data_IF_956836876322
#
_entry.id   IF_956836876322
#
_cell.length_a   1.000
_cell.length_b   1.000
_cell.length_c   1.000
_cell.angle_alpha   90.00
_cell.angle_beta   90.00
_cell.angle_gamma   90.00
#
_symmetry.space_group_name_H-M   'P 1'
#
loop_
_entity.id
_entity.type
_entity.pdbx_description
1 polymer ?
#
# COMPACT_ATOMS: atom_id res chain seq x y z
N UNK A 1 13.76 -29.42 35.58
CA UNK A 1 13.52 -28.77 34.11
C UNK A 1 13.01 -27.38 34.21
N UNK A 2 13.53 -26.41 33.91
CA UNK A 2 12.70 -25.20 33.63
C UNK A 2 12.35 -25.65 31.40
N UNK A 3 11.51 -25.07 31.43
CA UNK A 3 10.61 -25.11 30.61
C UNK A 3 11.24 -24.44 29.64
N UNK A 4 12.36 -24.67 28.13
CA UNK A 4 12.36 -23.52 26.89
C UNK A 4 11.32 -23.05 26.12
N UNK A 5 11.19 -21.48 26.12
CA UNK A 5 9.81 -21.18 25.67
C UNK A 5 10.11 -21.59 24.17
N UNK A 6 9.26 -22.38 23.64
CA UNK A 6 8.86 -22.60 22.12
C UNK A 6 9.07 -21.46 21.49
N UNK A 7 10.11 -21.26 20.71
CA UNK A 7 9.84 -20.02 19.53
C UNK A 7 9.43 -20.50 18.70
N UNK A 8 8.04 -20.08 18.29
CA UNK A 8 6.90 -20.34 17.19
C UNK A 8 8.16 -19.50 16.05
N UNK A 9 7.63 -20.67 15.11
CA UNK A 9 8.38 -20.92 13.93
C UNK A 9 8.08 -18.93 13.06
N UNK A 10 8.96 -18.13 12.52
CA UNK A 10 8.86 -17.16 12.28
C UNK A 10 8.16 -18.21 10.60
N UNK A 11 6.99 -17.50 10.49
CA UNK A 11 6.45 -18.06 9.26
C UNK A 11 7.42 -17.36 8.16
N UNK A 12 7.50 -18.46 6.74
CA UNK A 12 7.77 -18.49 5.61
C UNK A 12 7.15 -16.86 4.95
N UNK A 13 7.80 -15.74 4.94
CA UNK A 13 7.33 -14.79 4.31
C UNK A 13 6.17 -15.12 3.10
N UNK A 14 6.57 -15.83 2.38
CA UNK A 14 6.20 -15.88 0.95
C UNK A 14 4.67 -16.70 1.35
N UNK A 15 3.98 -17.10 2.81
CA UNK A 15 2.83 -17.66 3.17
C UNK A 15 1.83 -16.03 3.63
N UNK A 16 2.95 -14.77 4.04
CA UNK A 16 2.39 -13.78 4.70
C UNK A 16 2.26 -12.91 3.56
N UNK A 17 3.05 -13.11 2.48
CA UNK A 17 2.50 -12.61 1.12
C UNK A 17 1.37 -12.43 0.03
N UNK A 18 1.10 -14.21 0.15
CA UNK A 18 -0.32 -14.80 -0.29
C UNK A 18 -1.48 -14.34 0.30
N UNK A 19 -1.26 -14.03 1.54
CA UNK A 19 -2.39 -13.34 2.41
C UNK A 19 -2.94 -12.13 1.82
N UNK A 20 -1.47 -11.63 1.74
CA UNK A 20 -1.59 -10.01 1.84
C UNK A 20 -2.17 -9.96 0.41
N UNK A 21 -1.29 -10.43 -1.42
CA UNK A 21 -2.12 -10.75 -2.25
C UNK A 21 -2.95 -10.98 -2.86
N UNK A 22 -3.79 -12.05 -1.76
CA UNK A 22 -4.93 -12.59 -2.12
C UNK A 22 -6.42 -11.33 -1.26
N UNK A 23 -6.05 -10.68 -0.18
CA UNK A 23 -6.64 -9.24 0.41
C UNK A 23 -7.32 -8.65 -0.74
N UNK A 24 -5.80 -8.21 -1.53
CA UNK A 24 -5.79 -6.89 -2.55
C UNK A 24 -6.11 -7.27 -3.31
N UNK A 25 -6.15 -8.44 -4.44
CA UNK A 25 -6.91 -9.02 -5.30
C UNK A 25 -8.44 -8.99 -5.41
N UNK A 26 -8.94 -9.81 -4.17
CA UNK A 26 -10.24 -9.57 -3.49
C UNK A 26 -11.07 -7.98 -3.57
N UNK A 27 -9.92 -7.34 -2.85
CA UNK A 27 -10.66 -5.81 -3.03
C UNK A 27 -10.86 -5.41 -4.41
N UNK A 28 -9.22 -5.28 -5.46
CA UNK A 28 -9.00 -5.12 -7.06
C UNK A 28 -10.65 -5.80 -7.77
N UNK A 29 -10.81 -7.11 -7.75
CA UNK A 29 -12.22 -7.82 -8.34
C UNK A 29 -13.29 -7.02 -7.79
N UNK A 30 -13.94 -6.69 -5.99
CA UNK A 30 -14.79 -6.18 -5.90
C UNK A 30 -14.65 -4.70 -6.40
N UNK A 31 -14.14 -3.41 -6.14
CA UNK A 31 -14.27 -2.65 -6.95
C UNK A 31 -14.12 -2.25 -8.39
N UNK A 32 -13.48 -3.52 -8.93
CA UNK A 32 -13.79 -3.00 -10.58
C UNK A 32 -14.99 -3.67 -10.84
N UNK A 33 -15.42 -4.88 -10.52
CA UNK A 33 -16.44 -5.50 -10.72
C UNK A 33 -17.46 -4.08 -10.62
N UNK A 34 -17.87 -3.66 -9.21
CA UNK A 34 -18.87 -2.46 -9.36
C UNK A 34 -19.04 -1.17 -10.00
N UNK A 35 -17.69 -1.38 -10.28
CA UNK A 35 -17.34 0.30 -11.83
C UNK A 35 -18.32 -0.37 -12.67
N UNK A 36 -18.03 -1.95 -12.71
CA UNK A 36 -18.04 -2.30 -14.50
C UNK A 36 -19.91 -1.70 -14.69
N UNK A 37 -20.69 -1.75 -13.54
CA UNK A 37 -21.94 -1.38 -13.80
C UNK A 37 -21.97 -0.48 -13.31
N UNK A 38 -21.86 0.65 -12.67
CA UNK A 38 -21.44 1.72 -12.68
C UNK A 38 -20.85 2.85 -13.34
N UNK A 39 -20.88 3.09 -14.87
CA UNK A 39 -19.43 3.92 -15.46
C UNK A 39 -19.74 5.12 -14.56
N UNK A 40 -18.21 5.66 -14.62
CA UNK A 40 -18.52 7.13 -14.39
C UNK A 40 -18.75 8.39 -15.52
N UNK A 41 -19.93 9.02 -14.60
CA UNK A 41 -20.42 9.74 -15.76
C UNK A 41 -22.00 9.26 -15.20
N UNK A 42 -22.04 8.15 -14.99
CA UNK A 42 -23.45 7.63 -15.17
C UNK A 42 -23.91 6.83 -16.29
N UNK A 43 -25.05 6.45 -15.97
CA UNK A 43 -26.22 6.00 -17.76
C UNK A 43 -26.83 6.96 -18.10
N UNK A 44 -27.75 6.81 -19.01
CA UNK A 44 -28.70 6.97 -19.14
C UNK A 44 -29.88 6.42 -19.11
N UNK A 45 -31.16 7.28 -18.45
CA UNK A 45 -32.31 7.06 -18.42
C UNK A 45 -33.66 6.78 -18.67
N UNK A 46 -33.60 7.24 -19.98
CA UNK A 46 -34.12 7.41 -20.96
C UNK A 46 -34.06 7.06 -22.38
N UNK A 47 -34.76 6.53 -23.26
CA UNK A 47 -34.50 6.61 -24.95
C UNK A 47 -34.32 7.56 -25.56
N UNK A 48 -33.44 8.15 -25.70
CA UNK A 48 -33.52 9.40 -26.88
C UNK A 48 -32.50 9.54 -27.73
N UNK A 49 -32.82 10.07 -29.04
CA UNK A 49 -31.90 10.18 -29.90
C UNK A 49 -31.52 8.90 -30.76
N UNK A 50 -31.34 7.43 -30.29
CA UNK A 50 -30.90 6.70 -30.53
C UNK A 50 -30.02 6.21 -29.84
N UNK A 51 -29.76 6.66 -28.49
CA UNK A 51 -29.29 6.17 -27.22
C UNK A 51 -30.62 5.25 -26.63
N UNK A 52 -29.78 3.84 -25.91
CA UNK A 52 -30.98 3.38 -25.28
C UNK A 52 -30.33 3.41 -23.29
N UNK A 53 -31.63 3.29 -22.64
CA UNK A 53 -31.67 3.64 -21.14
C UNK A 53 -30.82 2.54 -20.76
N UNK A 54 -29.61 2.95 -19.72
CA UNK A 54 -28.64 2.30 -19.35
C UNK A 54 -27.04 2.36 -20.25
N UNK A 55 -27.66 2.84 -20.83
CA UNK A 55 -25.67 3.19 -21.53
C UNK A 55 -24.96 4.18 -21.27
N UNK A 56 -23.62 4.15 -21.16
CA UNK A 56 -22.48 4.46 -20.25
C UNK A 56 -22.50 6.12 -21.10
N UNK A 57 -23.27 7.32 -20.14
CA UNK A 57 -23.25 8.74 -20.73
C UNK A 57 -21.54 8.85 -21.20
N UNK A 58 -20.55 8.35 -20.56
CA UNK A 58 -19.14 8.36 -20.85
C UNK A 58 -18.89 7.97 -22.54
N UNK A 59 -19.42 7.37 -23.14
CA UNK A 59 -19.00 6.69 -24.57
C UNK A 59 -19.47 7.09 -25.41
N UNK A 60 -20.78 8.18 -25.13
CA UNK A 60 -21.07 8.86 -26.03
C UNK A 60 -20.33 10.40 -25.66
N UNK A 61 -20.30 10.59 -24.70
CA UNK A 61 -19.39 12.24 -24.38
C UNK A 61 -17.77 12.48 -24.68
N UNK A 62 -17.06 11.00 -24.13
CA UNK A 62 -16.01 11.03 -24.46
C UNK A 62 -15.66 9.80 -24.79
N UNK A 63 -15.39 9.18 -25.87
CA UNK A 63 -15.33 7.66 -26.76
C UNK A 63 -13.76 7.10 -25.83
N UNK A 64 -12.88 8.09 -26.02
CA UNK A 64 -11.36 7.55 -25.50
C UNK A 64 -11.60 7.23 -24.33
N UNK A 65 -11.84 7.57 -23.34
CA UNK A 65 -12.09 7.85 -22.08
C UNK A 65 -12.77 6.76 -21.66
N UNK A 66 -13.78 6.57 -21.98
CA UNK A 66 -15.11 5.45 -22.06
C UNK A 66 -14.14 4.12 -22.24
N UNK A 67 -13.28 4.07 -23.41
CA UNK A 67 -12.08 2.55 -24.19
C UNK A 67 -11.00 2.29 -22.62
N UNK A 68 -10.40 3.63 -22.67
CA UNK A 68 -9.35 3.72 -21.56
C UNK A 68 -9.74 3.48 -20.19
N UNK A 69 -10.79 3.67 -19.56
CA UNK A 69 -11.41 3.54 -18.54
C UNK A 69 -12.25 1.77 -18.43
N UNK A 70 -12.53 1.35 -19.87
CA UNK A 70 -13.33 0.26 -19.77
C UNK A 70 -12.27 -1.15 -19.86
N UNK A 71 -10.89 -0.94 -20.66
CA UNK A 71 -10.14 -1.82 -20.55
C UNK A 71 -8.98 -2.00 -19.54
N UNK A 72 -8.88 -0.78 -19.05
CA UNK A 72 -8.08 -0.52 -17.90
C UNK A 72 -8.69 -1.35 -16.75
N UNK A 73 -9.95 -1.07 -16.39
CA UNK A 73 -11.11 -1.55 -15.19
C UNK A 73 -11.33 -3.28 -15.59
N UNK A 74 -11.18 -3.56 -16.27
CA UNK A 74 -11.55 -4.88 -16.88
C UNK A 74 -10.27 -6.09 -16.99
N UNK A 75 -8.97 -5.21 -17.50
CA UNK A 75 -7.85 -6.01 -17.19
C UNK A 75 -7.62 -5.79 -15.52
N UNK A 76 -7.40 -4.96 -14.51
CA UNK A 76 -7.45 -5.00 -13.18
C UNK A 76 -8.47 -6.25 -12.91
N UNK A 77 -9.96 -6.26 -12.95
CA UNK A 77 -10.20 -6.86 -12.50
C UNK A 77 -10.18 -8.83 -13.13
N UNK A 78 -9.64 -8.62 -14.50
CA UNK A 78 -8.91 -10.00 -14.85
C UNK A 78 -7.77 -10.48 -14.47
N UNK A 79 -6.87 -10.01 -13.97
CA UNK A 79 -5.79 -9.65 -13.48
C UNK A 79 -5.92 -10.28 -11.86
N UNK A 80 -6.78 -9.72 -11.19
CA UNK A 80 -7.26 -9.75 -10.13
C UNK A 80 -7.44 -11.17 -9.82
N UNK A 81 -8.14 -11.38 -10.79
CA UNK A 81 -9.18 -13.38 -10.76
C UNK A 81 -7.79 -14.35 -10.86
N UNK A 82 -7.16 -13.98 -11.89
CA UNK A 82 -5.64 -15.10 -12.36
C UNK A 82 -4.68 -14.72 -11.14
N UNK A 83 -4.59 -14.21 -10.65
CA UNK A 83 -4.08 -13.99 -9.26
C UNK A 83 -4.42 -14.96 -7.85
N UNK A 84 -5.93 -14.24 -7.88
CA UNK A 84 -6.84 -15.51 -6.39
C UNK A 84 -6.47 -16.92 -7.35
N UNK A 85 -6.61 -17.17 -8.67
CA UNK A 85 -6.62 -18.86 -9.01
C UNK A 85 -5.61 -19.22 -8.76
N UNK A 86 -4.35 -18.45 -8.89
CA UNK A 86 -2.71 -18.74 -8.92
C UNK A 86 -2.60 -19.09 -7.27
N UNK A 87 -2.84 -17.93 -6.40
CA UNK A 87 -2.66 -18.04 -5.49
C UNK A 87 -3.21 -19.44 -4.63
N UNK A 88 -4.46 -19.95 -5.39
CA UNK A 88 -5.31 -21.37 -4.80
C UNK A 88 -4.42 -22.23 -5.29
N UNK A 89 -4.23 -22.38 -6.65
CA UNK A 89 -3.33 -23.50 -6.92
C UNK A 89 -2.01 -23.74 -6.05
N UNK A 90 -1.66 -22.71 -6.16
CA UNK A 90 -0.22 -22.73 -5.07
C UNK A 90 -0.73 -23.07 -3.73
N UNK A 91 -1.72 -22.84 -3.29
CA UNK A 91 -1.84 -23.01 -2.03
C UNK A 91 -2.26 -24.72 -1.81
N UNK A 92 -2.79 -25.44 -2.62
CA UNK A 92 -3.21 -26.94 -3.14
C UNK A 92 -1.99 -27.89 -3.41
N UNK A 93 -0.88 -26.90 -4.37
CA UNK A 93 0.49 -27.60 -4.43
C UNK A 93 1.76 -27.53 -3.56
N UNK A 94 1.20 -27.18 -2.11
CA UNK A 94 2.16 -26.86 -1.53
C UNK A 94 3.32 -27.95 -0.73
N UNK A 95 3.46 -28.97 -1.84
CA UNK A 95 3.86 -30.02 -1.10
C UNK A 95 5.43 -30.41 -1.81
N UNK A 96 6.36 -29.88 -2.72
CA UNK A 96 7.36 -29.89 -3.42
C UNK A 96 8.24 -28.69 -2.83
N UNK A 97 9.14 -29.15 -2.70
CA UNK A 97 10.58 -28.14 -1.77
C UNK A 97 11.49 -27.77 -2.86
N UNK A 98 12.09 -26.33 -3.33
CA UNK A 98 12.90 -25.97 -3.12
C UNK A 98 13.60 -25.27 -4.46
N UNK A 99 12.81 -25.35 -5.50
CA UNK A 99 13.31 -24.24 -6.38
C UNK A 99 12.35 -23.93 -7.47
N UNK A 100 11.32 -24.14 -7.51
CA UNK A 100 10.00 -23.63 -8.28
C UNK A 100 9.28 -22.19 -7.30
N UNK A 101 9.55 -22.05 -6.15
CA UNK A 101 8.96 -21.10 -5.45
C UNK A 101 9.25 -19.67 -5.70
N UNK A 102 10.33 -19.31 -7.00
CA UNK A 102 10.91 -18.25 -7.23
C UNK A 102 10.19 -17.92 -8.41
N UNK A 103 9.85 -19.12 -9.42
CA UNK A 103 9.52 -18.95 -10.81
C UNK A 103 7.74 -18.31 -10.35
N UNK A 104 7.51 -18.75 -9.56
CA UNK A 104 5.69 -18.62 -9.40
C UNK A 104 5.57 -16.98 -9.17
N UNK A 105 6.33 -16.89 -7.81
CA UNK A 105 6.55 -15.46 -6.91
C UNK A 105 6.76 -14.43 -7.75
N UNK A 106 7.73 -14.80 -9.02
CA UNK A 106 7.83 -13.37 -9.72
C UNK A 106 6.63 -12.82 -10.43
N UNK A 107 6.17 -13.60 -11.40
CA UNK A 107 4.62 -13.57 -12.50
C UNK A 107 3.70 -13.05 -11.56
N UNK A 108 3.45 -13.51 -10.35
CA UNK A 108 2.35 -13.31 -9.04
C UNK A 108 2.60 -11.76 -8.52
N UNK A 109 3.93 -11.05 -8.69
CA UNK A 109 4.17 -9.37 -8.70
C UNK A 109 4.38 -8.66 -9.63
N UNK A 110 4.37 -9.29 -10.66
CA UNK A 110 4.06 -8.68 -12.29
C UNK A 110 2.88 -8.44 -12.32
N UNK A 111 1.80 -9.51 -12.34
CA UNK A 111 0.60 -9.50 -12.42
C UNK A 111 0.06 -8.53 -11.81
N UNK A 112 0.70 -8.35 -10.12
CA UNK A 112 -0.02 -7.18 -8.94
C UNK A 112 0.46 -6.02 -9.39
N UNK A 113 1.61 -6.10 -10.25
CA UNK A 113 1.70 -4.32 -10.42
C UNK A 113 1.37 -3.65 -11.84
N UNK A 114 1.40 -4.85 -12.83
CA UNK A 114 0.09 -4.44 -13.57
C UNK A 114 -1.08 -4.35 -13.32
N UNK A 115 -2.12 -5.16 -12.57
CA UNK A 115 -3.17 -5.00 -11.78
C UNK A 115 -3.49 -3.51 -10.57
N UNK A 116 -2.72 -3.12 -10.31
CA UNK A 116 -2.31 -1.87 -10.13
C UNK A 116 -2.71 -0.75 -10.93
N UNK A 117 -1.29 -0.98 -11.77
CA UNK A 117 -1.81 0.31 -12.79
C UNK A 117 -2.57 0.46 -13.75
N UNK A 118 -3.29 -0.95 -13.91
CA UNK A 118 -4.78 -0.72 -14.85
C UNK A 118 -5.98 -0.52 -13.46
N UNK A 119 -5.89 -0.37 -12.23
CA UNK A 119 -6.80 0.34 -11.61
C UNK A 119 -6.33 1.83 -11.38
N UNK A 120 -5.38 2.05 -11.66
CA UNK A 120 -4.86 3.70 -11.65
C UNK A 120 -4.98 4.32 -12.85
N UNK A 121 -4.87 3.62 -13.86
CA UNK A 121 -5.42 4.20 -15.53
C UNK A 121 -6.87 4.39 -15.26
N UNK A 122 -7.59 2.85 -15.03
CA UNK A 122 -9.18 3.09 -14.73
C UNK A 122 -9.79 4.25 -14.35
N UNK A 123 -9.11 4.39 -12.59
CA UNK A 123 -9.30 5.30 -11.94
C UNK A 123 -9.20 7.03 -12.65
N UNK A 124 -8.04 7.34 -13.12
CA UNK A 124 -7.58 8.09 -14.08
C UNK A 124 -9.04 8.50 -15.05
N UNK A 125 -9.18 7.31 -16.06
CA UNK A 125 -10.01 8.07 -16.74
C UNK A 125 -11.63 8.32 -16.80
N UNK A 126 -11.98 7.41 -15.67
CA UNK A 126 -12.74 7.83 -14.86
C UNK A 126 -13.29 8.89 -14.59
N UNK A 127 -12.06 9.58 -13.56
CA UNK A 127 -12.49 10.65 -12.94
C UNK A 127 -12.40 12.14 -13.52
N UNK A 128 -11.14 11.73 -14.18
CA UNK A 128 -10.95 12.99 -15.45
C UNK A 128 -12.34 14.02 -15.94
N UNK A 129 -12.56 14.90 -15.37
CA UNK A 129 -13.70 15.61 -15.88
C UNK A 129 -13.31 17.29 -16.55
N UNK A 130 -12.45 18.03 -16.15
CA UNK A 130 -11.62 19.12 -16.78
C UNK A 130 -10.50 18.91 -17.14
N UNK A 131 -9.87 20.07 -18.07
CA UNK A 131 -8.39 19.95 -18.32
C UNK A 131 -7.47 19.69 -17.04
N UNK A 132 -7.99 20.55 -15.62
CA UNK A 132 -6.98 20.61 -14.63
C UNK A 132 -6.51 19.09 -13.72
N UNK A 133 -8.00 18.66 -13.45
CA UNK A 133 -8.10 17.11 -13.54
C UNK A 133 -7.51 16.12 -14.04
N UNK A 134 -7.45 15.98 -15.14
CA UNK A 134 -6.94 15.57 -16.22
C UNK A 134 -4.99 15.39 -16.49
N UNK A 135 -4.54 16.77 -16.49
CA UNK A 135 -3.20 16.65 -15.87
C UNK A 135 -2.74 16.16 -15.03
N UNK A 136 -3.64 16.68 -13.72
CA UNK A 136 -3.02 16.19 -12.25
C UNK A 136 -2.96 14.66 -12.23
N UNK A 137 -4.05 14.00 -12.63
CA UNK A 137 -4.19 12.30 -12.50
C UNK A 137 -3.07 11.78 -13.44
N UNK A 138 -2.89 12.69 -14.85
CA UNK A 138 -1.41 12.24 -15.49
C UNK A 138 -0.33 12.16 -15.12
N UNK A 139 -0.02 13.51 -14.46
CA UNK A 139 0.98 13.46 -13.76
C UNK A 139 1.24 12.69 -12.79
N UNK A 140 0.32 11.67 -11.89
CA UNK A 140 0.48 10.88 -10.66
C UNK A 140 0.64 9.88 -11.17
N UNK A 141 -0.44 9.45 -12.33
CA UNK A 141 0.14 8.35 -13.01
C UNK A 141 1.88 7.92 -13.70
N UNK A 142 2.27 9.08 -14.34
CA UNK A 142 3.78 9.39 -14.64
C UNK A 142 4.87 9.46 -13.32
N UNK A 143 4.16 9.65 -12.25
CA UNK A 143 4.85 9.73 -11.53
C UNK A 143 4.95 8.40 -10.69
N UNK A 144 4.20 7.79 -10.42
CA UNK A 144 4.42 6.00 -9.76
C UNK A 144 4.52 5.01 -10.85
N UNK A 145 4.45 5.64 -12.42
CA UNK A 145 4.76 4.26 -13.22
C UNK A 145 6.47 4.68 -12.81
N UNK A 146 7.09 5.83 -13.53
CA UNK A 146 8.74 6.36 -12.75
C UNK A 146 9.03 5.74 -11.36
N UNK A 147 8.37 6.10 -10.70
CA UNK A 147 8.88 5.53 -9.25
C UNK A 147 9.01 3.92 -9.39
N UNK A 148 7.75 3.15 -10.02
CA UNK A 148 7.89 1.45 -10.55
C UNK A 148 9.14 1.47 -10.89
N UNK A 149 9.48 2.04 -12.12
CA UNK A 149 10.53 2.00 -13.13
C UNK A 149 11.96 2.20 -12.45
N UNK A 150 11.96 3.11 -11.75
CA UNK A 150 12.95 3.35 -11.00
C UNK A 150 13.68 2.11 -9.60
N UNK A 151 12.35 1.59 -8.86
CA UNK A 151 12.82 0.52 -7.95
C UNK A 151 12.85 -0.52 -8.75
N UNK A 152 12.42 -0.88 -10.03
CA UNK A 152 12.75 -2.33 -10.99
C UNK A 152 14.16 -2.29 -10.97
N UNK A 153 14.61 -1.09 -12.06
CA UNK A 153 15.65 -0.87 -12.26
C UNK A 153 17.31 -0.84 -11.26
N UNK A 154 16.67 -0.33 -10.17
CA UNK A 154 17.71 -0.35 -8.79
C UNK A 154 17.70 -2.16 -8.33
N UNK A 155 16.49 -2.67 -8.48
CA UNK A 155 17.03 -4.01 -8.20
C UNK A 155 17.26 -5.35 -9.18
N UNK A 156 17.78 -4.60 -10.32
CA UNK A 156 18.19 -5.26 -11.94
C UNK A 156 19.41 -4.96 -11.63
N UNK A 157 20.15 -3.60 -11.48
CA UNK A 157 21.44 -3.05 -10.99
C UNK A 157 22.38 -3.92 -9.84
N UNK A 158 21.13 -4.00 -8.64
CA UNK A 158 22.16 -4.60 -7.95
C UNK A 158 22.27 -6.20 -7.81
N UNK A 159 21.51 -7.07 -9.17
CA UNK A 159 21.99 -7.99 -9.60
C UNK A 159 23.20 -8.47 -10.42
N UNK A 160 23.16 -7.18 -11.28
CA UNK A 160 24.05 -7.30 -12.17
C UNK A 160 25.26 -6.88 -11.20
N UNK A 161 25.78 -6.30 -10.14
CA UNK A 161 26.51 -6.03 -9.20
C UNK A 161 27.20 -7.15 -8.76
N UNK A 162 26.87 -8.52 -8.75
CA UNK A 162 27.14 -9.40 -7.86
C UNK A 162 27.90 -10.37 -9.01
N UNK A 163 29.30 -10.42 -9.47
CA UNK A 163 29.92 -11.13 -10.29
C UNK A 163 30.68 -12.46 -9.53
N UNK A 164 30.11 -12.83 -8.06
CA UNK A 164 31.35 -13.31 -7.29
C UNK A 164 30.84 -14.83 -6.92
N UNK A 165 30.71 -15.44 -7.63
CA UNK A 165 30.22 -16.68 -7.40
C UNK A 165 29.85 -17.71 -8.96
N UNK A 166 30.99 -18.09 -8.92
CA UNK A 166 31.29 -19.18 -10.27
C UNK A 166 32.97 -19.60 -10.68
N UNK A 167 33.81 -19.97 -10.07
CA UNK A 167 34.96 -20.53 -10.47
C UNK A 167 35.92 -21.28 -9.57
N UNK A 168 35.55 -22.46 -9.29
CA UNK A 168 36.35 -23.00 -8.15
C UNK A 168 36.32 -24.84 -8.19
N UNK A 169 36.95 -25.28 -9.04
CA UNK A 169 37.11 -26.61 -9.55
C UNK A 169 37.90 -27.06 -8.49
N UNK A 170 37.73 -28.38 -7.76
CA UNK A 170 38.77 -29.83 -7.50
C UNK A 170 40.06 -29.11 -6.64
N UNK A 171 39.61 -29.79 -5.50
CA UNK A 171 40.71 -30.22 -4.55
C UNK A 171 41.74 -31.03 -4.83
N UNK A 172 43.02 -30.72 -4.50
CA UNK A 172 43.05 -32.22 -2.67
C UNK A 172 43.42 -31.75 -1.71
N UNK A 173 43.40 -32.66 -0.70
CA UNK A 173 43.51 -32.77 0.44
C UNK A 173 45.21 -32.69 0.67
N UNK A 174 45.71 -32.21 1.68
CA UNK A 174 47.15 -32.31 2.66
C UNK A 174 46.79 -32.67 4.04
N UNK A 175 47.48 -33.38 4.67
CA UNK A 175 47.37 -34.31 5.48
C UNK A 175 48.63 -33.41 6.49
N UNK A 176 48.05 -33.26 7.40
CA UNK A 176 49.32 -32.37 9.21
C UNK A 176 48.67 -33.02 10.19
N UNK A 177 49.43 -34.06 10.38
CA UNK A 177 49.74 -34.34 12.29
C UNK A 177 49.97 -34.05 13.07
N UNK A 178 50.23 -33.06 13.86
CA UNK A 178 50.57 -33.11 15.66
C UNK A 178 50.11 -31.98 16.12
N UNK A 179 49.33 -32.53 17.76
CA UNK A 179 50.03 -32.84 18.58
C UNK A 179 50.13 -32.46 19.83
N UNK A 180 48.93 -32.95 21.22
CA UNK A 180 49.07 -32.70 21.88
C UNK A 180 49.21 -31.00 22.77
N UNK A 181 48.01 -31.09 23.75
CA UNK A 181 48.00 -29.53 24.49
C UNK A 181 46.89 -29.16 25.45
N UNK A 182 46.56 -29.67 26.37
CA UNK A 182 45.58 -29.89 27.94
C UNK A 182 45.57 -28.59 28.53
N UNK A 183 44.43 -28.03 28.82
CA UNK A 183 44.73 -26.71 29.28
C UNK A 183 43.26 -25.64 29.59
N UNK A 184 42.58 -26.17 30.32
CA UNK A 184 41.28 -25.27 30.96
C UNK A 184 40.05 -24.59 30.38
N UNK A 185 38.99 -25.55 30.99
CA UNK A 185 37.46 -24.39 30.64
C UNK A 185 37.58 -23.82 32.22
N UNK A 186 37.15 -22.43 31.30
CA UNK A 186 36.46 -21.29 32.75
C UNK A 186 35.09 -21.61 31.86
N UNK A 187 34.17 -21.46 33.17
CA UNK A 187 32.73 -21.21 32.38
C UNK A 187 32.44 -19.76 33.09
N UNK A 188 31.86 -19.14 31.48
CA UNK A 188 31.72 -17.25 31.92
C UNK A 188 30.23 -17.79 32.27
N UNK A 189 29.93 -16.87 33.08
CA UNK A 189 28.10 -17.00 34.05
C UNK A 189 27.74 -15.55 32.98
N UNK A 190 27.30 -15.66 32.24
CA UNK A 190 26.71 -14.35 30.84
C UNK A 190 25.24 -15.27 30.71
N UNK A 191 24.36 -16.12 31.29
CA UNK A 191 23.66 -16.58 30.61
C UNK A 191 22.11 -15.53 30.87
N UNK A 192 22.57 -14.55 31.30
CA UNK A 192 21.24 -13.12 31.56
C UNK A 192 20.96 -12.46 30.71
N UNK A 193 21.84 -12.13 29.90
CA UNK A 193 21.69 -10.33 29.07
C UNK A 193 21.66 -10.97 27.61
N UNK A 194 21.75 -12.45 27.15
CA UNK A 194 21.34 -13.05 25.97
C UNK A 194 20.00 -13.19 25.82
N UNK A 195 19.20 -13.69 26.74
CA UNK A 195 17.82 -14.36 27.19
C UNK A 195 17.13 -12.96 26.72
N UNK A 196 17.40 -11.66 27.54
CA UNK A 196 16.65 -10.41 27.45
C UNK A 196 16.63 -9.56 25.97
N UNK A 197 17.67 -9.50 25.44
CA UNK A 197 17.67 -9.13 23.92
C UNK A 197 17.30 -9.54 23.29
N UNK A 198 17.01 -10.78 22.83
CA UNK A 198 16.43 -12.05 22.32
C UNK A 198 14.94 -11.43 22.49
N UNK A 199 14.32 -11.55 23.58
CA UNK A 199 12.55 -11.34 23.95
C UNK A 199 12.52 -9.78 23.43
N UNK A 200 13.25 -9.17 23.81
CA UNK A 200 13.41 -7.55 23.40
C UNK A 200 12.42 -7.40 21.51
N UNK A 201 13.99 -8.15 21.07
CA UNK A 201 13.73 -8.11 19.52
C UNK A 201 12.81 -8.82 18.85
N UNK A 202 12.39 -10.11 19.34
CA UNK A 202 11.03 -10.94 18.97
C UNK A 202 9.95 -10.02 19.53
N UNK A 203 9.40 -9.27 20.60
CA UNK A 203 8.58 -8.66 20.80
C UNK A 203 8.12 -7.45 19.71
N UNK A 204 9.95 -6.53 19.31
CA UNK A 204 9.79 -5.54 18.20
C UNK A 204 9.39 -6.42 16.75
N UNK A 205 10.19 -7.46 16.70
CA UNK A 205 9.26 -8.17 15.25
C UNK A 205 8.23 -8.12 15.31
N UNK A 206 7.63 -9.06 16.51
CA UNK A 206 5.83 -9.36 16.39
C UNK A 206 5.09 -7.74 16.37
N UNK A 207 5.78 -6.55 16.98
CA UNK A 207 4.88 -5.17 16.73
C UNK A 207 5.21 -4.86 15.17
N UNK A 208 6.01 -4.85 14.55
CA UNK A 208 6.60 -4.18 13.07
C UNK A 208 5.70 -5.33 11.94
N UNK A 209 5.55 -6.49 12.54
CA UNK A 209 4.18 -7.32 11.66
C UNK A 209 3.03 -6.93 11.57
N UNK A 210 2.54 -6.92 13.13
CA UNK A 210 0.86 -5.96 13.06
C UNK A 210 0.94 -5.09 12.38
N UNK A 211 1.94 -4.02 13.05
CA UNK A 211 1.96 -2.55 12.55
C UNK A 211 1.60 -2.58 10.45
N UNK A 212 2.80 -3.80 9.85
CA UNK A 212 2.71 -4.04 8.73
C UNK A 212 1.11 -4.35 7.71
N UNK A 213 0.43 -5.46 8.95
CA UNK A 213 -0.83 -5.92 8.60
C UNK A 213 -1.82 -4.70 8.69
N UNK A 214 -1.92 -4.04 9.63
CA UNK A 214 -2.89 -2.89 9.64
C UNK A 214 -2.85 -1.45 8.94
N UNK A 215 -1.57 -1.56 8.37
CA UNK A 215 -1.30 -0.39 7.59
C UNK A 215 -1.52 -0.90 6.03
N UNK A 216 -1.54 -2.17 5.23
CA UNK A 216 -2.20 -2.92 4.37
C UNK A 216 -3.96 -2.65 4.43
N UNK A 217 -4.33 -3.04 5.80
CA UNK A 217 -5.62 -3.03 5.81
C UNK A 217 -6.58 -1.70 5.33
N UNK A 218 -5.87 -0.48 6.13
CA UNK A 218 -6.46 0.69 6.17
C UNK A 218 -5.35 0.87 4.51
N UNK A 219 -4.69 0.74 3.88
CA UNK A 219 -4.33 1.10 2.45
C UNK A 219 -5.50 0.64 1.66
N UNK A 220 -5.61 -0.56 1.44
CA UNK A 220 -6.47 -1.41 1.08
C UNK A 220 -8.03 -0.84 0.84
N UNK A 221 -8.47 -0.58 1.80
CA UNK A 221 -9.80 0.09 2.66
C UNK A 221 -9.53 1.33 1.62
N UNK A 222 -8.38 2.41 1.94
CA UNK A 222 -8.57 3.35 1.36
C UNK A 222 -8.31 3.54 -0.38
N UNK A 223 -8.07 2.76 -0.84
CA UNK A 223 -7.93 2.11 -2.26
C UNK A 223 -9.58 1.96 -2.78
N UNK A 224 -10.31 1.59 -1.79
CA UNK A 224 -12.05 0.99 -2.12
C UNK A 224 -12.85 1.74 -2.29
N UNK A 225 -12.47 2.60 -0.97
CA UNK A 225 -13.52 3.84 -0.80
C UNK A 225 -13.01 5.07 -2.10
N UNK A 226 -11.98 5.19 -1.98
CA UNK A 226 -11.29 6.59 -2.97
C UNK A 226 -11.95 6.26 -4.42
N UNK A 227 -11.58 4.48 -4.94
CA UNK A 227 -11.78 4.53 -5.80
C UNK A 227 -13.39 4.48 -6.73
N UNK A 228 -14.11 3.98 -5.59
CA UNK A 228 -15.71 4.28 -5.70
C UNK A 228 -16.28 5.47 -5.89
N UNK A 229 -15.67 6.61 -4.87
CA UNK A 229 -16.03 7.80 -4.58
C UNK A 229 -15.72 8.54 -5.53
N UNK A 230 -14.32 8.41 -6.24
CA UNK A 230 -14.30 9.16 -7.26
C UNK A 230 -14.87 8.53 -8.65
N UNK A 231 -14.69 7.57 -9.11
CA UNK A 231 -15.80 7.28 -10.01
C UNK A 231 -17.37 7.74 -10.07
N UNK A 232 -17.81 7.69 -8.70
CA UNK A 232 -19.14 7.67 -8.61
C UNK A 232 -19.48 9.43 -7.58
N UNK A 233 -18.97 10.42 -8.04
CA UNK A 233 -18.47 12.01 -7.57
C UNK A 233 -20.10 12.17 -6.24
N UNK A 234 -19.89 12.91 -5.75
CA UNK A 234 -20.47 13.76 -4.29
C UNK A 234 -22.01 14.19 -5.20
N UNK A 235 -23.18 14.42 -5.49
CA UNK A 235 -24.24 14.65 -5.73
C UNK A 235 -24.77 14.55 -7.19
N UNK A 236 -23.60 13.15 -7.86
CA UNK A 236 -24.46 12.27 -8.90
C UNK A 236 -24.39 12.78 -9.69
N UNK A 237 -24.87 12.59 -11.37
CA UNK A 237 -24.37 12.73 -12.37
C UNK A 237 -25.64 13.51 -13.41
N UNK A 238 -25.46 14.53 -14.35
CA UNK A 238 -26.42 14.84 -15.44
C UNK A 238 -26.73 13.77 -16.13
N UNK A 239 -27.93 13.39 -16.69
CA UNK A 239 -28.41 12.18 -17.33
C UNK A 239 -29.23 13.04 -18.63
N UNK A 240 -29.50 14.35 -18.14
CA UNK A 240 -29.98 15.22 -19.47
C UNK A 240 -29.40 15.90 -20.66
N UNK A 241 -29.73 16.09 -21.89
CA UNK A 241 -29.38 16.79 -22.40
C UNK A 241 -30.33 18.86 -22.31
N UNK A 242 -31.00 19.04 -21.53
CA UNK A 242 -31.43 20.74 -21.64
C UNK A 242 -30.93 20.64 -20.38
N UNK A 243 -30.35 22.32 -20.56
CA UNK A 243 -30.06 23.08 -19.98
C UNK A 243 -28.60 23.80 -20.35
N UNK A 244 -27.84 24.40 -19.64
CA UNK A 244 -26.15 24.68 -18.96
C UNK A 244 -25.26 23.24 -19.22
N UNK A 245 -25.80 22.55 -18.95
CA UNK A 245 -24.93 21.17 -18.33
C UNK A 245 -24.93 19.89 -19.59
N UNK A 246 -23.54 19.52 -19.14
CA UNK A 246 -23.07 18.56 -20.26
C UNK A 246 -23.57 17.08 -19.91
N UNK A 247 -24.84 16.28 -20.61
CA UNK A 247 -24.58 14.90 -19.67
C UNK A 247 -23.39 14.10 -19.46
N UNK A 248 -23.40 13.77 -17.94
CA UNK A 248 -22.04 12.65 -17.37
C UNK A 248 -21.29 14.12 -16.78
N UNK A 249 -21.68 15.40 -16.65
CA UNK A 249 -21.30 16.55 -15.71
C UNK A 249 -21.77 15.78 -14.52
N UNK A 250 -20.66 16.13 -13.19
CA UNK A 250 -21.11 16.23 -12.06
C UNK A 250 -22.01 17.28 -11.40
N UNK A 251 -22.99 16.67 -10.75
CA UNK A 251 -24.79 17.60 -10.47
C UNK A 251 -23.82 18.80 -9.38
N UNK A 252 -22.67 18.57 -8.78
CA UNK A 252 -22.62 19.14 -7.95
C UNK A 252 -21.53 20.23 -8.29
N UNK A 253 -20.88 20.23 -9.87
CA UNK A 253 -20.03 21.63 -10.32
C UNK A 253 -20.93 22.57 -10.37
N UNK A 254 -21.97 22.57 -11.19
CA UNK A 254 -22.53 23.95 -11.66
C UNK A 254 -23.28 25.11 -10.07
N UNK A 255 -23.56 24.63 -8.96
CA UNK A 255 -23.19 25.51 -8.06
C UNK A 255 -22.26 25.55 -7.07
N UNK A 256 -21.26 24.26 -7.18
CA UNK A 256 -19.72 24.13 -5.96
C UNK A 256 -19.32 23.66 -6.35
N UNK A 257 -18.63 24.08 -7.67
CA UNK A 257 -17.48 23.96 -9.00
C UNK A 257 -16.25 23.61 -7.61
N UNK A 258 -15.64 24.83 -6.90
CA UNK A 258 -14.71 24.47 -6.05
C UNK A 258 -14.65 23.49 -5.12
N UNK A 259 -15.80 22.82 -4.64
CA UNK A 259 -16.20 21.92 -3.54
C UNK A 259 -15.63 20.61 -4.00
N UNK A 260 -16.49 20.50 -5.45
CA UNK A 260 -16.41 19.18 -6.38
C UNK A 260 -14.65 18.99 -6.43
N UNK A 261 -14.11 20.35 -6.63
CA UNK A 261 -12.55 20.51 -7.59
C UNK A 261 -11.36 19.49 -6.30
N UNK A 262 -11.90 20.45 -4.93
CA UNK A 262 -10.84 20.19 -3.59
C UNK A 262 -11.34 18.20 -3.16
N UNK A 263 -12.96 17.93 -3.25
CA UNK A 263 -13.01 16.80 -3.38
C UNK A 263 -12.35 15.96 -4.33
N UNK A 264 -12.46 16.36 -5.88
CA UNK A 264 -11.60 15.20 -6.61
C UNK A 264 -9.68 15.18 -6.02
N UNK A 265 -9.25 16.46 -6.04
CA UNK A 265 -8.11 16.77 -5.81
C UNK A 265 -7.32 15.74 -4.56
N UNK A 266 -8.55 16.23 -3.49
CA UNK A 266 -8.22 15.18 -1.91
C UNK A 266 -8.52 13.75 -1.75
N UNK A 267 -9.41 13.54 -2.59
CA UNK A 267 -9.61 11.67 -2.85
C UNK A 267 -8.67 11.07 -3.84
N UNK A 268 -7.82 11.45 -5.05
CA UNK A 268 -7.30 11.20 -5.71
C UNK A 268 -6.08 11.33 -5.02
N UNK A 269 -5.70 12.45 -4.16
CA UNK A 269 -4.42 11.95 -3.54
C UNK A 269 -4.41 11.01 -2.73
N UNK A 270 -5.23 10.59 -2.51
CA UNK A 270 -5.58 9.54 -1.14
C UNK A 270 -6.08 7.94 -1.58
N UNK A 271 -6.48 8.24 -3.08
CA UNK A 271 -6.22 7.07 -4.00
C UNK A 271 -4.50 6.58 -4.47
N UNK A 272 -4.24 7.67 -4.76
CA UNK A 272 -2.53 7.25 -5.02
C UNK A 272 -1.91 7.11 -3.88
N UNK A 273 -1.73 7.35 -3.01
CA UNK A 273 -1.10 7.36 -1.97
C UNK A 273 -1.19 6.16 -1.33
N UNK A 274 -2.54 5.75 -1.40
CA UNK A 274 -2.71 4.10 -0.69
C UNK A 274 -2.54 3.16 -1.77
N UNK A 275 -2.68 3.64 -2.92
CA UNK A 275 -2.13 2.23 -3.88
C UNK A 275 -0.47 2.48 -3.56
N UNK A 276 0.51 3.77 -3.56
CA UNK A 276 2.04 3.62 -3.44
C UNK A 276 2.41 2.96 -1.75
N UNK A 277 1.46 3.10 -0.57
CA UNK A 277 1.84 2.28 0.58
C UNK A 277 1.56 1.13 0.38
N UNK A 278 0.58 0.32 -0.20
CA UNK A 278 0.34 -0.96 -1.21
C UNK A 278 1.31 -1.83 -1.38
N UNK A 279 1.95 -0.83 -2.78
CA UNK A 279 2.82 -0.78 -3.80
C UNK A 279 4.71 -1.66 -2.61
N UNK A 280 4.95 -0.24 -1.69
CA UNK A 280 5.36 -0.36 -0.83
C UNK A 280 5.88 -1.44 0.10
N UNK A 281 4.33 -1.88 0.69
CA UNK A 281 4.67 -2.93 1.56
C UNK A 281 4.73 -4.21 0.94
N UNK A 282 4.36 -4.09 0.09
CA UNK A 282 4.05 -5.88 -1.02
C UNK A 282 5.71 -6.26 -1.47
N UNK A 283 5.98 -4.95 -2.14
CA UNK A 283 7.49 -5.75 -2.97
C UNK A 283 8.49 -5.70 -2.35
N UNK A 284 8.46 -4.86 -1.39
CA UNK A 284 9.78 -4.99 -0.66
C UNK A 284 9.57 -5.51 0.81
N UNK A 285 9.12 -6.28 1.45
CA UNK A 285 8.96 -6.75 2.56
C UNK A 285 10.28 -7.19 3.19
N UNK A 286 11.76 -7.53 2.16
CA UNK A 286 12.37 -8.48 2.75
C UNK A 286 14.11 -7.09 3.15
N UNK A 287 13.53 -5.76 2.30
CA UNK A 287 14.63 -4.92 1.83
C UNK A 287 14.18 -4.05 3.21
N UNK A 288 13.34 -4.14 3.95
CA UNK A 288 12.80 -2.69 5.24
C UNK A 288 13.94 -3.04 5.67
N UNK A 289 14.99 -3.81 5.97
CA UNK A 289 15.46 -3.78 7.01
C UNK A 289 17.04 -3.47 6.32
N UNK A 290 17.25 -2.79 5.38
CA UNK A 290 18.27 -2.64 5.04
C UNK A 290 18.89 -0.68 4.73
N UNK A 291 17.47 -0.04 4.12
CA UNK A 291 17.69 1.33 3.58
C UNK A 291 16.40 1.93 4.79
N UNK A 292 17.00 2.16 5.53
CA UNK A 292 15.86 2.77 6.64
C UNK A 292 15.40 3.54 6.95
N UNK A 293 16.30 4.45 6.40
CA UNK A 293 16.16 6.12 6.44
C UNK A 293 15.11 6.87 5.63
N UNK A 294 15.50 6.83 4.22
CA UNK A 294 14.53 7.52 3.22
C UNK A 294 13.19 6.84 2.71
N UNK A 295 13.35 5.49 2.87
CA UNK A 295 12.20 4.63 2.53
C UNK A 295 10.61 4.94 3.51
N UNK A 296 11.28 4.38 5.01
CA UNK A 296 10.99 5.12 6.25
C UNK A 296 9.96 6.21 6.21
N UNK A 297 10.60 7.63 6.12
CA UNK A 297 10.23 8.54 5.76
C UNK A 297 9.16 8.98 4.52
N UNK A 298 9.77 8.44 3.48
CA UNK A 298 8.37 8.04 2.12
C UNK A 298 7.15 7.50 2.40
N UNK A 299 6.92 5.98 3.39
CA UNK A 299 5.91 5.80 3.75
C UNK A 299 5.14 6.49 4.57
N UNK A 300 5.74 6.91 5.87
CA UNK A 300 5.07 7.97 6.74
C UNK A 300 4.44 8.87 5.78
N UNK A 301 4.98 9.62 5.11
CA UNK A 301 4.51 10.62 3.87
C UNK A 301 3.42 10.37 3.47
N UNK A 302 3.46 9.31 2.96
CA UNK A 302 2.62 8.69 1.88
C UNK A 302 1.10 8.34 2.81
N UNK A 303 1.34 7.95 4.10
CA UNK A 303 0.14 7.75 5.34
C UNK A 303 -0.26 9.16 5.85
N UNK A 304 0.83 10.27 6.21
CA UNK A 304 0.11 11.60 5.87
C UNK A 304 -1.01 12.20 5.24
N UNK A 305 -0.33 11.78 4.29
CA UNK A 305 -1.07 12.30 2.82
C UNK A 305 -2.01 11.50 2.34
N UNK A 306 -2.43 10.44 2.63
CA UNK A 306 -3.43 9.50 2.53
C UNK A 306 -4.39 9.76 2.97
N UNK A 307 -4.36 10.14 4.67
CA UNK A 307 -4.97 10.08 6.04
C UNK A 307 -5.72 11.94 5.75
N UNK A 308 -4.91 12.91 5.39
CA UNK A 308 -5.34 14.17 5.50
C UNK A 308 -5.97 14.03 3.80
N UNK A 309 -6.17 13.63 3.29
CA UNK A 309 -6.94 13.33 1.52
C UNK A 309 -7.92 12.83 1.65
N UNK A 310 -7.92 11.64 2.90
CA UNK A 310 -9.43 10.62 3.15
C UNK A 310 -10.28 11.59 3.61
N UNK A 311 -9.30 12.86 4.74
CA UNK A 311 -10.39 13.64 5.91
C UNK A 311 -10.84 14.81 4.69
N UNK A 312 -9.80 15.35 4.02
CA UNK A 312 -10.77 16.33 3.61
C UNK A 312 -11.16 15.96 2.26
N UNK A 313 -11.30 14.96 1.62
CA UNK A 313 -12.15 14.28 0.50
C UNK A 313 -13.53 13.81 1.22
N UNK A 314 -13.46 13.63 2.48
CA UNK A 314 -14.69 13.28 3.13
C UNK A 314 -15.97 14.89 3.14
N UNK A 315 -15.04 15.58 3.88
CA UNK A 315 -15.76 16.80 4.22
C UNK A 315 -16.04 17.53 3.24
N UNK A 316 -15.20 17.55 1.68
CA UNK A 316 -15.57 18.11 0.94
C UNK A 316 -16.62 17.96 -0.36
N UNK A 317 -17.14 15.91 0.37
CA UNK A 317 -17.93 15.43 -0.44
C UNK A 317 -19.65 15.40 0.18
N UNK A 318 -19.01 15.09 1.36
CA UNK A 318 -20.75 15.09 2.58
C UNK A 318 -20.89 16.16 2.69
N UNK A 319 -20.06 17.26 3.49
CA UNK A 319 -20.66 18.63 3.79
C UNK A 319 -21.32 19.78 3.08
N UNK A 320 -23.02 19.38 3.00
CA UNK A 320 -24.34 20.43 2.24
C UNK A 320 -24.07 21.99 3.43
N UNK A 321 -23.81 22.29 4.31
CA UNK A 321 -22.94 23.26 5.29
C UNK A 321 -22.04 23.17 6.02
N UNK A 322 -21.49 24.46 6.20
CA UNK A 322 -20.28 24.93 6.59
C UNK A 322 -19.73 24.57 7.88
N UNK A 323 -21.07 24.56 9.07
CA UNK A 323 -21.17 23.72 10.50
C UNK A 323 -20.70 22.63 11.16
N UNK A 324 -21.00 21.79 9.83
CA UNK A 324 -20.69 20.02 10.18
C UNK A 324 -19.33 19.91 9.74
N UNK A 325 -18.45 20.76 9.03
CA UNK A 325 -17.13 21.32 9.11
C UNK A 325 -16.02 21.13 10.24
N UNK A 326 -16.66 21.86 10.77
CA UNK A 326 -15.94 21.74 12.47
C UNK A 326 -15.86 20.78 13.29
N UNK A 327 -16.88 19.98 13.27
CA UNK A 327 -16.92 19.06 14.05
C UNK A 327 -16.37 18.04 13.52
N UNK A 328 -15.94 17.55 12.51
CA UNK A 328 -15.15 16.40 11.59
C UNK A 328 -13.60 17.16 11.71
N UNK A 329 -13.07 18.05 11.52
CA UNK A 329 -11.50 18.93 11.80
C UNK A 329 -11.90 18.53 13.39
N UNK A 330 -12.59 19.10 14.36
CA UNK A 330 -12.10 18.71 15.83
C UNK A 330 -12.17 17.38 16.33
N UNK A 331 -13.00 16.34 15.66
CA UNK A 331 -12.83 14.61 15.90
C UNK A 331 -11.66 14.20 15.56
N UNK A 332 -11.05 14.63 14.29
CA UNK A 332 -9.72 14.04 13.12
C UNK A 332 -8.59 14.55 14.32
N UNK A 333 -8.31 15.94 14.39
CA UNK A 333 -7.75 17.01 15.14
C UNK A 333 -7.35 16.04 16.92
N UNK A 334 -8.22 16.06 17.52
CA UNK A 334 -8.16 15.73 18.39
C UNK A 334 -8.05 13.83 18.34
N UNK A 335 -8.29 13.24 17.85
CA UNK A 335 -7.91 11.86 17.81
C UNK A 335 -6.04 12.06 17.54
N UNK A 336 -6.12 12.49 16.64
CA UNK A 336 -4.64 13.10 16.40
C UNK A 336 -3.51 12.97 17.39
N UNK A 337 -4.14 14.60 18.06
CA UNK A 337 -3.70 14.82 19.22
C UNK A 337 -3.18 14.14 20.11
N UNK A 338 -4.43 13.29 20.67
CA UNK A 338 -4.40 12.90 21.92
C UNK A 338 -3.41 11.45 21.84
N UNK A 339 -2.78 11.02 20.18
CA UNK A 339 -2.43 10.04 19.98
C UNK A 339 -0.64 10.11 19.58
N UNK A 340 -0.19 11.59 19.34
CA UNK A 340 0.74 12.75 19.14
C UNK A 340 0.95 13.14 20.19
N UNK A 341 0.10 13.52 21.33
CA UNK A 341 0.86 13.77 22.86
C UNK A 341 1.50 12.72 23.31
N UNK A 342 0.24 11.16 23.51
CA UNK A 342 0.74 10.48 24.00
C UNK A 342 1.90 9.91 23.40
N UNK A 343 2.10 9.76 22.20
CA UNK A 343 3.72 9.52 21.50
C UNK A 343 4.82 10.22 21.90
N UNK A 344 4.14 11.99 22.60
CA UNK A 344 5.66 12.56 22.59
C UNK A 344 5.66 12.50 23.87
N UNK A 345 4.31 12.32 24.79
CA UNK A 345 4.80 11.71 26.26
C UNK A 345 5.54 10.79 26.46
N UNK A 346 5.78 9.48 25.38
CA UNK A 346 6.34 8.49 25.69
C UNK A 346 7.85 8.60 25.45
N UNK A 347 8.11 9.94 24.44
CA UNK A 347 9.33 9.85 24.07
C UNK A 347 10.04 10.97 25.07
N UNK A 348 8.96 11.55 26.15
CA UNK A 348 9.86 12.56 27.07
C UNK A 348 10.15 11.60 28.30
N UNK A 349 9.36 10.49 28.44
CA UNK A 349 9.76 9.85 29.37
C UNK A 349 10.60 8.23 28.86
N UNK A 350 11.00 8.60 28.12
CA UNK A 350 12.10 7.52 27.61
C UNK A 350 13.34 8.54 26.89
N UNK A 351 13.40 9.68 27.44
CA UNK A 351 14.11 10.65 27.61
C UNK A 351 14.54 10.60 29.01
N UNK A 352 13.71 10.84 30.22
CA UNK A 352 14.14 10.94 31.32
C UNK A 352 14.58 9.52 31.82
N UNK A 353 14.29 8.67 31.34
CA UNK A 353 14.81 7.53 32.05
C UNK A 353 16.30 7.27 31.13
N UNK A 354 16.76 7.72 30.32
CA UNK A 354 18.13 8.09 29.87
C UNK A 354 19.09 9.36 30.77
N UNK A 355 18.42 9.98 30.65
CA UNK A 355 19.30 11.28 31.86
C UNK A 355 19.21 10.83 33.22
N UNK A 356 18.15 9.86 33.90
CA UNK A 356 18.72 9.63 35.05
C UNK A 356 19.80 8.53 35.19
N UNK A 357 19.77 7.61 34.42
CA UNK A 357 21.16 6.40 34.25
C UNK A 357 22.27 7.25 33.98
N UNK A 358 22.46 8.08 32.81
CA UNK A 358 23.90 8.77 32.54
C UNK A 358 24.10 9.39 33.77
N UNK A 359 23.27 10.49 34.94
CA UNK A 359 23.52 11.04 35.59
C UNK A 359 24.01 10.15 36.84
N UNK A 360 23.72 8.23 36.84
CA UNK A 360 23.93 7.59 38.00
C UNK A 360 25.14 6.64 37.74
N UNK A 361 25.60 6.87 36.27
CA UNK A 361 27.10 6.10 35.95
C UNK A 361 28.19 7.00 36.20
N UNK A 362 27.88 8.45 35.89
CA UNK A 362 28.72 9.31 36.34
C UNK A 362 29.14 9.76 37.39
N UNK A 363 28.35 9.35 38.52
CA UNK A 363 29.04 9.41 40.10
C UNK A 363 29.27 8.09 40.63
N UNK A 364 29.67 6.90 39.79
CA UNK A 364 30.51 5.77 40.48
C UNK A 364 31.98 6.05 39.46
N UNK A 365 32.19 6.76 39.00
CA UNK A 365 33.36 6.55 37.99
C UNK A 365 34.25 7.87 38.06
N UNK A 366 33.84 8.51 39.35
CA UNK A 366 35.11 10.00 39.99
C UNK A 366 35.53 9.19 41.53
#
# INVERSE_FOLDING_TARGET
QPSVPMDQPVQPWEYSLRKYLLLLATLVVTVTYAAGFNPPGGVWQNALGGRLAGDPIIRDTNYHRYLAFFYCNATAFAASLVVIVLILVLAIRHDKKGKDSRWVVVPLRLVMVLDLLSLMGAYGAGTCRDKISTVYSAVLVAIVFLYILVLKSMDCWDKNSDPGAGSGRGMPVANGNTGSGSGSARPNPDSGTGTISTSIAHKKLKAEERLRKVLMLLATFAVSITYVAGLSTPGGFWDSTQGSHHPGDAVLKDNHGPRLTVFLLCNTTAFVASLLITMLLIIDGKKLRKKKTARSRMLYGCIVVALVGLVAAYIAGSCREIDTTAYVFSLVGAVLCNKLEKFSRLLIMSGKDHIHNIFFLSSVCN
#
